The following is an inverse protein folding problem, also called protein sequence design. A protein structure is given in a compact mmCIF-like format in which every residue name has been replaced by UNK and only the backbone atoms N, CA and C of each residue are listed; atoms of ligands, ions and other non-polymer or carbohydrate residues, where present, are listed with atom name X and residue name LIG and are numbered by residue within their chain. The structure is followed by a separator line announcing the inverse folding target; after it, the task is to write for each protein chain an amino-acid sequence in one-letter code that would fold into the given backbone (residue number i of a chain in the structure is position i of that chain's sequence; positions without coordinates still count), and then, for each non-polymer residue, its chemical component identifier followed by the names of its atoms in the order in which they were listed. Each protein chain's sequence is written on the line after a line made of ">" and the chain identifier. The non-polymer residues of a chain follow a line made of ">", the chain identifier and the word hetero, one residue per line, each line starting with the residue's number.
data_IF_705029351473
#
_entry.id   IF_705029351473
#
_cell.length_a   1.000
_cell.length_b   1.000
_cell.length_c   1.000
_cell.angle_alpha   90.00
_cell.angle_beta   90.00
_cell.angle_gamma   90.00
#
_symmetry.space_group_name_H-M   'P 1'
#
loop_
_entity.id
_entity.type
_entity.pdbx_description
1 polymer ?
#
# COMPACT_ATOMS: atom_id res chain seq x y z
N UNK A 1 18.88 14.34 7.51
CA UNK A 1 19.47 15.63 7.56
C UNK A 1 19.53 16.16 6.14
N UNK A 2 20.00 16.92 5.72
CA UNK A 2 19.91 17.85 4.20
C UNK A 2 21.28 17.76 3.59
N UNK A 3 21.23 16.84 2.83
CA UNK A 3 23.07 16.91 2.30
C UNK A 3 22.84 17.73 0.29
N UNK A 4 23.92 18.28 0.46
CA UNK A 4 24.40 18.32 -1.11
C UNK A 4 24.04 17.20 -1.78
N UNK A 5 23.10 17.80 -2.85
CA UNK A 5 22.65 16.98 -3.88
C UNK A 5 24.15 16.94 -4.84
N UNK A 6 24.68 15.18 -5.36
CA UNK A 6 25.46 15.44 -6.63
C UNK A 6 25.23 14.14 -6.87
N UNK A 7 26.03 13.76 -8.15
CA UNK A 7 25.58 12.93 -9.52
C UNK A 7 25.56 11.62 -9.00
N UNK A 8 26.42 11.11 -7.71
CA UNK A 8 26.91 9.80 -7.12
C UNK A 8 25.37 9.75 -6.69
N UNK A 9 24.77 10.72 -5.75
CA UNK A 9 23.32 10.17 -5.10
C UNK A 9 21.96 10.13 -5.95
N UNK A 10 22.20 11.57 -7.07
CA UNK A 10 21.39 11.08 -7.89
C UNK A 10 20.72 9.70 -8.58
N UNK A 11 22.25 8.91 -8.91
CA UNK A 11 22.05 7.47 -9.49
C UNK A 11 21.96 6.62 -8.70
N UNK A 12 22.44 6.83 -7.37
CA UNK A 12 21.54 6.13 -6.15
C UNK A 12 19.90 6.14 -5.85
N UNK A 13 19.82 7.17 -6.00
CA UNK A 13 18.31 7.44 -6.04
C UNK A 13 17.06 6.75 -7.04
N UNK A 14 17.93 7.20 -7.71
CA UNK A 14 17.21 6.75 -9.29
C UNK A 14 17.20 4.58 -9.22
N UNK A 15 18.51 4.48 -9.16
CA UNK A 15 18.66 2.86 -8.87
C UNK A 15 17.26 2.42 -8.43
N UNK A 16 17.50 2.99 -6.51
CA UNK A 16 16.72 2.82 -5.53
C UNK A 16 15.08 2.86 -6.02
N UNK A 17 14.15 4.31 -6.68
CA UNK A 17 13.29 4.02 -7.19
C UNK A 17 12.33 2.72 -8.58
N UNK A 18 13.86 2.64 -9.08
CA UNK A 18 14.07 1.64 -10.32
C UNK A 18 13.48 0.32 -9.55
N UNK A 19 14.33 -0.37 -8.70
CA UNK A 19 14.46 -1.40 -8.03
C UNK A 19 13.98 -2.05 -6.71
N UNK A 20 13.38 -0.78 -5.90
CA UNK A 20 12.72 -1.06 -4.66
C UNK A 20 11.10 -1.84 -4.86
N UNK A 21 10.45 -2.74 -4.28
CA UNK A 21 9.26 -2.75 -4.54
C UNK A 21 8.69 -1.60 -3.56
N UNK A 22 7.84 -0.69 -4.09
CA UNK A 22 6.73 0.37 -3.42
C UNK A 22 5.81 0.47 -4.30
N UNK A 23 5.06 1.17 -3.48
CA UNK A 23 3.64 1.40 -4.38
C UNK A 23 3.54 2.38 -5.21
N UNK A 24 2.66 2.60 -5.93
CA UNK A 24 2.69 4.22 -7.10
C UNK A 24 2.86 5.57 -6.22
N UNK A 25 1.86 5.76 -4.78
CA UNK A 25 1.80 6.54 -4.16
C UNK A 25 3.01 7.03 -3.66
N UNK A 26 3.92 5.84 -3.23
CA UNK A 26 4.76 6.16 -2.31
C UNK A 26 6.10 6.51 -3.40
N UNK A 27 6.17 5.84 -5.09
CA UNK A 27 7.04 6.61 -5.99
C UNK A 27 7.03 7.53 -6.36
N UNK A 28 5.28 8.19 -6.12
CA UNK A 28 5.11 9.83 -6.74
C UNK A 28 5.93 10.68 -5.62
N UNK A 29 5.73 9.92 -4.52
CA UNK A 29 6.38 11.28 -3.44
C UNK A 29 7.63 11.18 -3.20
N UNK A 30 8.49 10.01 -3.58
CA UNK A 30 9.80 10.19 -3.82
C UNK A 30 10.23 10.91 -5.03
N UNK A 31 10.01 10.80 -6.50
CA UNK A 31 9.42 11.73 -7.22
C UNK A 31 9.64 13.15 -6.59
N UNK A 32 8.73 13.23 -6.28
CA UNK A 32 8.48 14.78 -6.03
C UNK A 32 9.16 15.55 -5.04
N UNK A 33 9.92 14.60 -4.25
CA UNK A 33 10.90 14.88 -2.98
C UNK A 33 12.32 15.04 -4.10
N UNK A 34 12.83 14.03 -4.91
CA UNK A 34 14.00 14.34 -5.59
C UNK A 34 13.61 15.64 -7.05
N UNK A 35 12.79 15.88 -7.22
CA UNK A 35 12.87 16.77 -8.17
C UNK A 35 12.66 18.00 -6.86
N UNK A 36 11.94 17.94 -6.04
CA UNK A 36 12.05 19.68 -5.11
C UNK A 36 13.85 19.65 -4.40
N UNK A 37 14.39 18.49 -4.33
CA UNK A 37 15.77 18.56 -3.94
C UNK A 37 16.53 19.22 -5.18
N UNK A 38 16.55 18.54 -6.24
CA UNK A 38 17.37 19.33 -7.38
C UNK A 38 17.27 20.66 -7.48
N UNK A 39 15.98 21.29 -7.71
CA UNK A 39 15.67 22.55 -7.80
C UNK A 39 16.05 23.21 -6.84
N UNK A 40 16.30 22.84 -5.61
CA UNK A 40 16.90 23.81 -3.99
C UNK A 40 18.13 23.45 -3.75
N UNK A 41 18.90 22.61 -4.83
CA UNK A 41 20.31 21.85 -4.62
C UNK A 41 20.99 21.06 -3.33
N UNK A 42 19.69 20.88 -2.61
CA UNK A 42 20.14 20.32 -1.68
C UNK A 42 19.05 19.18 -1.37
N UNK A 43 19.23 17.80 -1.04
CA UNK A 43 18.24 16.87 -0.95
C UNK A 43 17.85 16.36 0.94
N UNK A 44 16.96 16.33 1.36
CA UNK A 44 16.99 15.71 2.45
C UNK A 44 16.42 14.02 2.64
N UNK A 45 17.61 13.53 2.67
CA UNK A 45 17.93 11.79 2.39
C UNK A 45 17.14 11.59 3.50
N UNK A 46 16.67 11.89 4.72
CA UNK A 46 15.96 11.71 5.54
C UNK A 46 14.90 11.60 5.20
N UNK A 47 13.99 12.37 4.72
CA UNK A 47 12.62 13.06 4.32
C UNK A 47 12.19 11.55 2.98
N UNK A 48 13.09 11.35 2.08
CA UNK A 48 13.24 10.37 0.97
C UNK A 48 13.36 8.58 1.47
N UNK A 49 13.46 8.35 2.71
CA UNK A 49 13.85 7.32 3.39
C UNK A 49 12.90 7.01 4.63
N UNK A 50 12.36 8.06 5.41
CA UNK A 50 11.35 7.98 6.30
C UNK A 50 9.88 8.45 5.44
N UNK A 51 9.75 7.53 4.12
CA UNK A 51 8.62 7.52 4.08
C UNK A 51 8.06 6.36 4.48
N UNK A 52 8.07 6.26 6.19
CA UNK A 52 7.07 5.41 6.69
C UNK A 52 5.61 6.44 7.06
N UNK A 53 4.49 6.30 5.49
CA UNK A 53 3.56 6.90 5.98
C UNK A 53 2.56 6.52 4.38
N UNK A 54 2.71 5.23 4.29
CA UNK A 54 0.92 5.55 3.56
C UNK A 54 0.50 6.35 4.34
N UNK A 55 -0.10 7.60 3.71
CA UNK A 55 -1.05 7.96 4.54
C UNK A 55 -2.25 6.86 4.91
N UNK A 56 -2.33 6.74 6.24
CA UNK A 56 -3.42 5.65 7.18
C UNK A 56 -4.27 6.15 6.52
N UNK A 57 -5.32 4.88 5.42
CA UNK A 57 -6.60 5.14 5.28
C UNK A 57 -7.34 4.31 6.26
N UNK A 58 -8.50 4.86 6.08
CA UNK A 58 -9.67 3.98 7.36
C UNK A 58 -9.44 2.49 6.61
N UNK A 59 -9.03 1.93 5.46
CA UNK A 59 -8.99 0.63 4.85
C UNK A 59 -7.54 -0.34 5.57
N UNK A 60 -6.64 1.07 5.70
CA UNK A 60 -5.37 0.38 6.35
C UNK A 60 -5.67 0.05 7.78
N UNK A 61 -6.17 0.81 8.29
CA UNK A 61 -7.29 0.94 9.54
C UNK A 61 -7.57 -0.88 10.10
N UNK A 62 -8.34 -0.65 9.09
CA UNK A 62 -9.47 -1.75 8.84
C UNK A 62 -8.46 -3.11 8.79
N UNK A 63 -7.75 -2.69 8.21
CA UNK A 63 -6.87 -4.11 7.86
C UNK A 63 -5.95 -4.53 9.15
N UNK A 64 -5.35 -3.80 9.71
CA UNK A 64 -4.99 -4.08 10.88
C UNK A 64 -5.80 -3.94 11.98
N UNK A 65 -7.13 -3.90 11.91
CA UNK A 65 -8.23 -4.07 13.15
C UNK A 65 -8.05 -5.41 13.88
N UNK A 66 -7.54 -5.57 15.06
CA UNK A 66 -8.24 -6.80 15.82
C UNK A 66 -9.51 -7.41 15.29
N UNK A 67 -10.86 -6.27 14.58
CA UNK A 67 -11.90 -7.13 14.41
C UNK A 67 -12.02 -7.82 13.21
N UNK A 68 -10.72 -7.41 12.28
CA UNK A 68 -10.43 -8.49 10.89
C UNK A 68 -10.04 -9.79 11.26
N UNK A 69 -8.90 -9.50 12.34
CA UNK A 69 -8.30 -10.50 13.18
C UNK A 69 -9.33 -11.72 13.48
N UNK A 70 -10.16 -11.18 14.05
CA UNK A 70 -10.94 -12.04 14.79
C UNK A 70 -12.08 -12.73 14.02
N UNK A 71 -12.62 -12.39 13.00
CA UNK A 71 -13.36 -13.07 11.83
C UNK A 71 -12.83 -13.45 10.44
N UNK A 72 -11.21 -12.99 9.95
CA UNK A 72 -10.71 -14.03 8.97
C UNK A 72 -9.72 -14.84 9.31
N UNK A 73 -9.51 -15.86 9.58
CA UNK A 73 -8.69 -16.86 9.59
C UNK A 73 -7.52 -16.35 8.32
N UNK A 74 -6.67 -15.85 9.10
CA UNK A 74 -5.21 -15.67 7.81
C UNK A 74 -5.24 -16.03 6.42
N UNK A 75 -5.10 -17.21 6.67
CA UNK A 75 -4.74 -17.73 5.13
C UNK A 75 -5.82 -18.09 4.31
N UNK A 76 -7.48 -17.72 4.61
CA UNK A 76 -8.45 -17.87 3.58
C UNK A 76 -8.60 -16.76 2.62
N UNK A 77 -8.86 -17.11 1.54
CA UNK A 77 -9.50 -16.14 0.22
C UNK A 77 -10.83 -15.51 0.84
N UNK A 78 -11.50 -14.21 0.96
CA UNK A 78 -12.63 -13.93 1.44
C UNK A 78 -12.97 -13.06 0.26
N UNK A 79 -14.36 -13.51 -0.30
CA UNK A 79 -14.88 -12.68 -0.99
C UNK A 79 -15.21 -11.31 -0.87
N UNK A 80 -15.00 -10.39 -1.97
CA UNK A 80 -14.80 -9.00 -1.82
C UNK A 80 -15.91 -8.12 -1.57
N UNK A 81 -17.13 -8.92 -1.74
CA UNK A 81 -18.48 -8.45 -1.16
C UNK A 81 -18.68 -8.41 0.44
N UNK A 82 -17.80 -9.71 0.63
CA UNK A 82 -18.07 -9.88 2.72
C UNK A 82 -16.82 -9.46 3.45
N UNK A 83 -15.80 -8.66 2.25
CA UNK A 83 -14.95 -7.92 3.13
C UNK A 83 -15.24 -6.56 3.00
N UNK A 84 -15.54 -6.12 2.09
CA UNK A 84 -16.42 -4.81 2.60
C UNK A 84 -17.65 -5.01 2.94
N UNK A 85 -18.67 -5.80 3.04
CA UNK A 85 -19.15 -5.59 4.53
C UNK A 85 -18.77 -5.55 5.50
N UNK A 86 -17.76 -5.81 5.95
CA UNK A 86 -17.30 -6.14 7.86
C UNK A 86 -16.36 -5.28 7.35
N UNK A 87 -15.54 -4.41 6.36
CA UNK A 87 -15.17 -2.84 6.58
C UNK A 87 -16.53 -2.15 6.39
N UNK A 88 -17.49 -1.83 6.22
CA UNK A 88 -18.79 -1.07 6.52
C UNK A 88 -19.44 -1.51 7.76
N UNK A 89 -19.14 -2.63 8.21
CA UNK A 89 -20.07 -2.51 9.89
C UNK A 89 -18.56 -2.48 10.99
N UNK A 90 -17.10 -2.39 10.33
CA UNK A 90 -16.27 -1.69 11.38
C UNK A 90 -16.17 -0.43 11.35
N UNK A 91 -16.42 0.43 9.95
CA UNK A 91 -16.39 1.91 10.00
C UNK A 91 -17.75 2.32 10.91
N UNK A 92 -18.89 1.75 10.67
CA UNK A 92 -20.05 2.02 11.36
C UNK A 92 -19.98 2.20 12.61
N UNK A 93 -19.05 0.85 13.46
CA UNK A 93 -18.66 1.55 14.91
C UNK A 93 -17.94 1.89 15.07
N UNK A 94 -16.89 2.44 14.26
CA UNK A 94 -15.92 3.52 14.99
C UNK A 94 -16.00 4.83 14.50
N UNK A 95 -17.63 5.06 13.80
CA UNK A 95 -17.90 6.57 13.63
C UNK A 95 -17.37 6.93 12.36
N UNK A 96 -17.13 6.26 11.67
CA UNK A 96 -15.91 6.66 10.00
C UNK A 96 -16.85 6.08 8.73
N UNK A 97 -16.78 7.57 8.31
CA UNK A 97 -17.47 7.28 6.94
C UNK A 97 -16.79 6.23 6.16
N UNK A 98 -17.41 4.46 5.25
CA UNK A 98 -16.98 4.27 4.77
C UNK A 98 -16.52 4.93 3.41
N UNK A 99 -15.05 4.59 3.00
CA UNK A 99 -14.98 4.52 1.51
C UNK A 99 -15.66 3.47 0.35
N UNK A 100 -16.07 4.33 -0.87
CA UNK A 100 -16.91 3.87 -1.91
C UNK A 100 -16.08 2.56 -2.06
N UNK A 101 -16.90 1.18 -2.69
CA UNK A 101 -16.22 0.25 -2.89
C UNK A 101 -15.25 0.56 -4.04
N UNK A 102 -14.92 0.76 -4.99
CA UNK A 102 -14.38 1.49 -5.92
C UNK A 102 -13.11 1.50 -5.74
N UNK A 103 -12.98 2.94 -4.41
CA UNK A 103 -12.14 3.20 -3.33
C UNK A 103 -11.39 1.97 -2.85
N UNK A 104 -11.93 1.55 -1.80
CA UNK A 104 -11.81 0.15 -0.94
C UNK A 104 -10.67 -0.40 -2.32
N UNK A 105 -11.47 -0.53 -2.90
CA UNK A 105 -10.57 -2.17 -3.86
C UNK A 105 -9.37 -1.40 -3.91
N UNK A 106 -9.59 -0.29 -5.09
CA UNK A 106 -8.15 0.64 -5.16
C UNK A 106 -6.95 0.57 -4.04
N UNK A 107 -7.39 0.88 -2.87
CA UNK A 107 -6.52 0.82 -2.05
C UNK A 107 -6.26 -0.38 -1.27
N UNK A 108 -7.00 -1.45 -1.41
CA UNK A 108 -6.69 -3.07 -1.46
C UNK A 108 -5.70 -2.98 -2.15
N UNK A 109 -4.98 -2.87 -3.66
CA UNK A 109 -4.41 -3.12 -4.50
C UNK A 109 -3.03 -2.14 -4.63
N UNK A 110 -3.23 -1.15 -4.08
CA UNK A 110 -2.12 -0.21 -3.66
C UNK A 110 -1.48 -0.78 -2.37
N UNK A 111 -2.21 -1.93 -1.52
CA UNK A 111 -1.49 -2.23 -0.37
C UNK A 111 -0.78 -3.40 -0.37
N UNK A 112 -0.45 -4.09 -1.98
CA UNK A 112 -0.03 -5.01 -2.24
C UNK A 112 -1.24 -6.25 -1.97
N UNK A 113 -2.32 -6.19 -1.25
CA UNK A 113 -3.13 -7.40 -0.83
C UNK A 113 -3.54 -8.13 -2.18
N UNK A 114 -3.42 -9.54 -2.07
CA UNK A 114 -3.59 -10.55 -3.31
C UNK A 114 -5.11 -10.80 -3.47
N UNK A 115 -4.89 -10.97 -5.01
CA UNK A 115 -6.06 -11.14 -5.57
C UNK A 115 -6.77 -11.95 -6.33
N UNK A 116 -7.81 -12.66 -6.59
CA UNK A 116 -7.80 -13.69 -7.16
C UNK A 116 -9.07 -13.60 -8.30
N UNK A 117 -10.00 -13.55 -8.80
CA UNK A 117 -10.37 -13.60 -9.96
C UNK A 117 -11.36 -15.34 -10.14
N UNK A 118 -12.38 -15.05 -9.79
CA UNK A 118 -13.41 -16.48 -10.08
C UNK A 118 -14.65 -16.44 -10.43
N UNK A 119 -15.39 -17.04 -11.13
CA UNK A 119 -16.56 -17.10 -11.74
C UNK A 119 -17.77 -16.33 -11.34
N UNK A 120 -17.51 -16.84 -9.82
CA UNK A 120 -18.57 -15.88 -8.81
C UNK A 120 -18.41 -15.01 -7.91
N UNK A 121 -17.08 -14.70 -8.20
CA UNK A 121 -16.71 -13.19 -7.40
C UNK A 121 -15.12 -12.96 -7.75
N UNK A 122 -15.10 -12.21 -7.08
CA UNK A 122 -13.81 -11.48 -6.86
C UNK A 122 -13.59 -11.82 -5.34
N UNK A 123 -12.10 -12.59 -5.40
CA UNK A 123 -11.44 -12.74 -3.64
C UNK A 123 -10.40 -12.09 -3.32
N UNK A 124 -10.02 -11.85 -2.07
CA UNK A 124 -8.66 -11.52 -1.27
C UNK A 124 -8.10 -12.27 -0.44
N UNK A 125 -6.76 -11.86 -0.85
CA UNK A 125 -6.13 -12.76 0.59
C UNK A 125 -5.42 -12.09 1.16
N UNK A 126 -5.62 -12.12 2.31
CA UNK A 126 -4.23 -10.95 3.74
C UNK A 126 -3.32 -11.17 4.53
N UNK A 127 -2.80 -12.53 3.78
CA UNK A 127 -1.13 -12.93 4.36
C UNK A 127 -0.42 -11.93 3.18
N UNK A 128 0.21 -11.98 3.97
CA UNK A 128 1.29 -11.38 3.41
C UNK A 128 2.61 -11.62 2.94
N UNK A 129 2.69 -12.99 2.39
CA UNK A 129 3.43 -13.89 1.86
C UNK A 129 2.80 -13.76 0.15
N UNK A 130 4.18 -13.37 -0.70
CA UNK A 130 3.93 -13.21 -2.04
C UNK A 130 3.91 -14.79 -2.20
N UNK A 131 2.26 -15.56 -3.03
CA UNK A 131 1.96 -16.43 -3.60
C UNK A 131 3.27 -16.58 -4.95
N UNK A 132 4.03 -17.54 -4.49
CA UNK A 132 5.08 -18.13 -5.02
C UNK A 132 4.64 -19.71 -5.78
N UNK A 133 3.28 -19.40 -6.36
CA UNK A 133 2.51 -20.57 -6.74
C UNK A 133 2.34 -20.44 -8.68
N UNK A 134 2.33 -19.54 -9.11
CA UNK A 134 2.47 -19.36 -10.60
C UNK A 134 3.52 -19.35 -11.86
N UNK A 135 4.72 -19.38 -11.08
CA UNK A 135 5.86 -19.99 -11.96
C UNK A 135 6.30 -21.01 -12.60
N UNK A 136 5.39 -22.32 -12.53
CA UNK A 136 4.85 -23.52 -12.72
C UNK A 136 3.88 -23.74 -13.64
N UNK A 137 3.70 -23.87 -15.15
CA UNK A 137 3.13 -24.33 -15.57
C UNK A 137 3.35 -24.18 -17.05
#
# INVERSE_FOLDING_TARGET
>A
MTEKLDMEKLQKLVYYVNNAKMSGPQREQINRAVIVGILHGEIDTDMIFRIEDVQETSVSRFLDSDFLAERCLANDWIQATELYELYNRWCDANGIKPESLTTFGRNLKDMDVSFKKKADGNYYRLDSEPDQASALS
#
